data_IF_661949242849
#
_entry.id   IF_661949242849
#
_cell.length_a   1.000
_cell.length_b   1.000
_cell.length_c   1.000
_cell.angle_alpha   90.00
_cell.angle_beta   90.00
_cell.angle_gamma   90.00
#
_symmetry.space_group_name_H-M   'P 1'
#
loop_
_entity.id
_entity.type
_entity.pdbx_description
1 polymer ?
#
# COMPACT_ATOMS: atom_id res chain seq x y z
N UNK A 1 -0.73 -25.68 11.96
CA UNK A 1 0.35 -24.32 11.54
C UNK A 1 -1.32 -23.31 11.42
N UNK A 2 -0.54 -22.10 11.82
CA UNK A 2 -1.70 -20.48 11.88
C UNK A 2 -0.81 -19.91 11.16
N UNK A 3 -1.62 -19.14 10.04
CA UNK A 3 -1.07 -18.21 9.33
C UNK A 3 -1.64 -16.74 9.42
N UNK A 4 -1.42 -15.60 10.18
CA UNK A 4 -1.50 -14.32 10.29
C UNK A 4 -0.92 -13.80 9.35
N UNK A 5 -1.83 -13.37 8.15
CA UNK A 5 -1.16 -12.28 7.08
C UNK A 5 -1.81 -10.92 6.76
N UNK A 6 -1.33 -10.28 6.53
CA UNK A 6 -1.62 -8.86 6.06
C UNK A 6 -2.26 -9.17 4.59
N UNK A 7 -2.93 -8.10 4.07
CA UNK A 7 -3.53 -8.08 2.73
C UNK A 7 -1.89 -7.63 1.59
N UNK A 8 -2.03 -8.10 0.89
CA UNK A 8 -0.79 -7.95 -0.47
C UNK A 8 -0.88 -6.20 -0.61
N UNK A 9 0.31 -5.97 -1.22
CA UNK A 9 0.51 -3.95 -1.79
C UNK A 9 -0.97 -3.83 -2.76
N UNK A 10 -1.76 -2.80 -2.06
CA UNK A 10 -2.93 -2.11 -2.66
C UNK A 10 -2.61 -0.48 -2.94
N UNK A 11 -3.59 -0.45 -3.78
CA UNK A 11 -3.39 1.13 -4.01
C UNK A 11 -3.88 2.27 -2.64
N UNK A 12 -3.57 3.66 -3.01
CA UNK A 12 -3.42 4.56 -1.78
C UNK A 12 -5.27 4.28 -1.32
N UNK A 13 -5.13 5.05 -0.83
CA UNK A 13 -6.83 6.21 0.04
C UNK A 13 -7.18 6.68 -1.06
N UNK A 14 -8.19 7.16 -1.24
CA UNK A 14 -8.69 8.65 -1.89
C UNK A 14 -8.22 9.77 -1.85
N UNK A 15 -7.80 10.32 -0.44
CA UNK A 15 -7.58 11.31 -0.10
C UNK A 15 -6.13 11.39 -0.43
N UNK A 16 -5.29 10.21 -0.29
CA UNK A 16 -3.98 10.23 -0.89
C UNK A 16 -3.50 9.72 -2.53
N UNK A 17 -4.62 9.76 -3.32
CA UNK A 17 -4.70 9.41 -4.75
C UNK A 17 -4.75 11.56 -5.02
N UNK A 18 -5.84 11.51 -4.79
CA UNK A 18 -5.80 13.38 -4.84
C UNK A 18 -4.42 14.07 -4.41
N UNK A 19 -3.65 13.97 -3.17
CA UNK A 19 -2.62 14.56 -2.76
C UNK A 19 -1.41 13.73 -4.17
N UNK A 20 -1.41 13.02 -4.82
CA UNK A 20 -0.19 12.52 -5.70
C UNK A 20 -0.87 13.07 -6.40
N UNK A 21 -1.87 13.63 -7.28
CA UNK A 21 -2.18 14.34 -8.55
C UNK A 21 -1.23 15.94 -8.19
N UNK A 22 -0.86 15.98 -6.85
CA UNK A 22 -0.63 17.59 -6.32
C UNK A 22 0.74 17.28 -6.55
N UNK A 23 1.53 16.22 -7.06
CA UNK A 23 2.68 16.17 -7.03
C UNK A 23 3.28 16.89 -8.86
N UNK A 24 2.11 17.02 -9.44
CA UNK A 24 1.95 17.70 -10.62
C UNK A 24 2.83 19.46 -10.66
N UNK A 25 2.61 19.77 -9.52
CA UNK A 25 2.95 21.11 -9.07
C UNK A 25 4.21 20.95 -8.70
N UNK A 26 5.02 20.19 -8.70
CA UNK A 26 6.45 19.97 -8.99
C UNK A 26 7.13 20.15 -9.60
N UNK A 27 6.41 20.04 -10.64
CA UNK A 27 7.48 20.08 -12.26
C UNK A 27 6.96 21.67 -12.45
N UNK A 28 6.09 22.06 -12.35
CA UNK A 28 6.48 23.48 -12.43
C UNK A 28 6.99 24.31 -11.33
N UNK A 29 7.52 23.81 -10.79
CA UNK A 29 8.26 24.33 -9.76
C UNK A 29 9.83 24.44 -9.83
N UNK A 30 10.58 23.38 -10.75
CA UNK A 30 12.13 23.42 -11.09
C UNK A 30 12.21 24.15 -12.16
N UNK A 31 13.01 25.19 -11.13
CA UNK A 31 13.46 26.54 -12.07
C UNK A 31 14.77 26.07 -12.60
N UNK A 32 15.17 27.24 -13.91
CA UNK A 32 16.55 26.81 -14.41
C UNK A 32 17.69 26.90 -13.55
N UNK A 33 17.68 27.26 -12.16
CA UNK A 33 18.75 27.37 -11.62
C UNK A 33 18.82 25.82 -10.68
N UNK A 34 17.87 24.91 -10.79
CA UNK A 34 18.11 23.32 -10.37
C UNK A 34 19.40 22.46 -10.87
N UNK A 35 19.78 22.43 -9.78
CA UNK A 35 20.94 22.06 -9.47
C UNK A 35 21.20 20.07 -9.34
N UNK A 36 19.75 19.67 -9.93
CA UNK A 36 18.70 17.92 -10.04
C UNK A 36 19.82 17.91 -11.15
N UNK A 37 20.55 16.01 -11.51
CA UNK A 37 20.64 15.70 -13.10
C UNK A 37 19.05 15.85 -13.79
N UNK A 38 20.05 15.94 -15.09
CA UNK A 38 18.59 15.63 -16.23
C UNK A 38 17.93 14.94 -16.23
N UNK A 39 18.72 13.93 -16.20
CA UNK A 39 17.55 12.76 -15.93
C UNK A 39 16.36 12.45 -14.75
N UNK A 40 17.06 12.96 -13.59
CA UNK A 40 15.34 13.84 -12.52
C UNK A 40 14.79 14.33 -12.85
N UNK A 41 14.94 15.63 -13.69
CA UNK A 41 14.48 16.79 -14.10
C UNK A 41 13.26 15.93 -15.48
N UNK A 42 13.97 15.49 -16.41
CA UNK A 42 12.86 14.48 -17.17
C UNK A 42 12.14 13.65 -16.41
N UNK A 43 12.34 12.62 -15.58
CA UNK A 43 11.82 11.95 -14.58
C UNK A 43 10.59 12.79 -14.16
N UNK A 44 11.06 13.82 -13.15
CA UNK A 44 9.56 14.80 -12.68
C UNK A 44 8.57 14.84 -13.78
N UNK A 45 9.29 15.77 -14.78
CA UNK A 45 8.48 16.04 -15.90
C UNK A 45 7.28 15.34 -16.34
N UNK A 46 7.97 14.36 -16.77
CA UNK A 46 7.40 13.44 -16.95
C UNK A 46 6.21 12.12 -16.13
N UNK A 47 6.68 12.52 -15.04
CA UNK A 47 5.70 11.57 -13.77
C UNK A 47 4.23 12.32 -13.85
N UNK A 48 3.31 11.06 -14.31
CA UNK A 48 2.01 11.09 -14.37
C UNK A 48 1.53 9.88 -13.64
N UNK A 49 0.40 10.12 -13.02
CA UNK A 49 -0.58 8.70 -12.22
C UNK A 49 -1.61 8.83 -13.10
N UNK A 50 -2.61 7.06 -13.84
CA UNK A 50 -3.68 7.25 -14.08
C UNK A 50 -4.76 6.52 -13.05
N UNK A 51 -4.02 6.69 -11.90
CA UNK A 51 -5.15 6.34 -10.59
C UNK A 51 -6.53 7.05 -10.66
N UNK A 52 -7.14 6.53 -10.85
CA UNK A 52 -8.81 7.32 -10.20
C UNK A 52 -9.12 6.74 -8.84
N UNK A 53 -9.83 8.08 -8.02
CA UNK A 53 -10.97 7.80 -6.54
C UNK A 53 -11.28 6.68 -6.54
N UNK A 54 -11.91 5.74 -8.16
CA UNK A 54 -12.25 4.05 -7.47
C UNK A 54 -11.29 3.18 -7.31
N UNK A 55 -9.70 3.66 -7.71
CA UNK A 55 -8.92 2.42 -7.41
C UNK A 55 -8.67 2.23 -5.74
N UNK A 56 -9.37 3.43 -5.11
CA UNK A 56 -8.87 3.15 -3.66
C UNK A 56 -8.79 1.66 -3.40
N UNK A 57 -7.66 1.81 -2.40
CA UNK A 57 -7.54 0.38 -1.49
C UNK A 57 -7.76 -0.75 -2.44
N UNK A 58 -8.14 -1.11 -3.32
CA UNK A 58 -7.89 -2.17 -4.49
C UNK A 58 -6.76 -3.28 -4.22
N UNK A 59 -6.64 -4.66 -3.98
CA UNK A 59 -5.21 -4.92 -4.29
C UNK A 59 -4.65 -4.72 -5.74
N UNK A 60 -3.95 -4.09 -5.60
CA UNK A 60 -2.69 -4.27 -6.71
C UNK A 60 -1.62 -5.26 -6.98
N UNK A 61 -1.30 -5.21 -8.86
CA UNK A 61 -0.72 -6.72 -9.04
C UNK A 61 0.38 -6.83 -8.19
N UNK A 62 1.26 -6.26 -8.16
CA UNK A 62 2.30 -6.55 -7.27
C UNK A 62 1.65 -7.09 -5.59
N UNK A 63 0.65 -6.61 -5.39
CA UNK A 63 -0.50 -7.66 -3.89
C UNK A 63 0.07 -8.93 -4.29
N UNK A 64 -1.15 -8.92 -5.56
CA UNK A 64 -0.93 -10.59 -6.10
C UNK A 64 -0.20 -11.35 -6.57
N UNK A 65 1.10 -10.66 -6.58
CA UNK A 65 2.23 -11.50 -7.05
C UNK A 65 2.77 -11.87 -5.56
N UNK A 66 3.09 -10.77 -4.44
CA UNK A 66 3.43 -11.21 -3.40
C UNK A 66 2.62 -12.30 -2.44
N UNK A 67 1.32 -12.48 -2.72
CA UNK A 67 0.83 -13.61 -2.14
C UNK A 67 0.54 -14.90 -2.91
N UNK A 68 1.24 -14.77 -4.04
CA UNK A 68 1.67 -15.78 -5.02
C UNK A 68 2.66 -16.33 -4.56
N UNK A 69 3.65 -15.75 -4.37
CA UNK A 69 5.22 -15.99 -3.77
C UNK A 69 4.69 -16.44 -2.91
N UNK A 70 3.94 -15.65 -1.86
CA UNK A 70 3.94 -16.50 -0.30
C UNK A 70 3.63 -17.42 -0.25
N UNK A 71 2.53 -18.22 -0.97
CA UNK A 71 1.61 -19.46 -1.00
C UNK A 71 2.77 -20.53 -2.05
N UNK A 72 3.62 -20.33 -2.45
CA UNK A 72 4.32 -21.57 -3.64
C UNK A 72 5.29 -21.18 -2.92
N UNK A 73 6.24 -20.27 -1.26
CA UNK A 73 7.16 -20.74 -0.48
C UNK A 73 7.03 -21.59 1.05
N UNK A 74 5.33 -21.18 0.94
CA UNK A 74 4.96 -21.65 2.33
C UNK A 74 4.22 -23.72 1.61
N UNK A 75 3.98 -23.36 0.40
CA UNK A 75 3.85 -24.85 -0.20
C UNK A 75 4.90 -25.75 -0.37
N UNK A 76 6.03 -25.29 -0.74
CA UNK A 76 7.43 -25.42 -0.71
C UNK A 76 8.06 -25.78 0.40
N UNK A 77 7.94 -25.29 1.72
CA UNK A 77 8.73 -25.33 2.89
C UNK A 77 7.95 -26.20 3.36
N UNK A 78 6.27 -26.31 3.51
CA UNK A 78 5.52 -27.41 4.27
C UNK A 78 3.99 -28.59 3.11
N UNK A 79 5.52 -28.78 2.29
CA UNK A 79 4.89 -29.98 1.14
C UNK A 79 3.44 -31.28 1.45
N UNK A 80 3.97 -31.53 3.24
CA UNK A 80 3.13 -32.56 3.80
C UNK A 80 1.91 -31.43 4.08
N UNK A 81 1.87 -30.72 4.32
CA UNK A 81 0.14 -30.09 4.69
C UNK A 81 0.06 -29.22 3.60
N UNK A 82 0.67 -28.43 2.61
CA UNK A 82 0.00 -28.32 1.14
C UNK A 82 -0.19 -29.05 0.03
N UNK A 83 0.21 -30.29 0.07
CA UNK A 83 0.20 -31.22 -1.31
C UNK A 83 -0.94 -31.93 -0.94
N UNK A 84 -1.72 -31.96 -0.11
CA UNK A 84 -3.34 -32.72 0.58
C UNK A 84 -4.50 -31.56 -0.61
N UNK A 85 -5.38 -32.13 -0.67
CA UNK A 85 -6.23 -31.10 -1.41
C UNK A 85 -6.69 -30.39 -0.14
N UNK A 86 -7.42 -29.32 -0.60
CA UNK A 86 -8.31 -28.54 0.85
C UNK A 86 -9.60 -29.28 1.22
N UNK A 87 -9.74 -29.36 1.98
CA UNK A 87 -11.27 -29.88 2.70
C UNK A 87 -11.44 -28.65 3.94
N UNK A 88 -12.31 -28.73 4.28
CA UNK A 88 -12.84 -27.79 5.32
C UNK A 88 -12.77 -28.10 6.58
N UNK A 89 -12.13 -29.14 6.90
CA UNK A 89 -11.50 -30.13 8.15
C UNK A 89 -10.12 -30.13 8.35
N UNK A 90 -9.64 -29.84 7.13
CA UNK A 90 -8.39 -29.88 7.32
C UNK A 90 -7.35 -28.48 6.70
N UNK A 91 -8.14 -27.40 6.34
CA UNK A 91 -7.94 -25.98 6.13
C UNK A 91 -9.17 -25.20 6.61
N UNK A 92 -8.67 -24.04 7.26
CA UNK A 92 -9.84 -23.00 7.78
C UNK A 92 -9.05 -21.72 7.43
N UNK A 93 -9.80 -21.00 6.34
CA UNK A 93 -10.16 -20.01 5.95
C UNK A 93 -10.63 -18.67 6.42
N UNK A 94 -9.98 -17.13 7.20
CA UNK A 94 -10.91 -16.05 7.48
C UNK A 94 -10.13 -15.28 7.15
N UNK A 95 -11.20 -14.30 6.72
CA UNK A 95 -10.68 -12.48 5.90
C UNK A 95 -11.85 -11.90 7.24
N UNK A 96 -10.75 -10.56 6.95
CA UNK A 96 -11.13 -9.13 7.58
C UNK A 96 -12.28 -8.83 6.52
N UNK A 97 -13.32 -7.91 6.98
CA UNK A 97 -14.34 -7.60 5.66
C UNK A 97 -14.00 -6.94 4.65
N UNK A 98 -12.94 -6.18 4.80
CA UNK A 98 -12.02 -5.32 3.93
C UNK A 98 -11.92 -6.46 2.32
N UNK A 99 -12.33 -5.44 1.33
CA UNK A 99 -12.39 -6.21 0.02
C UNK A 99 -10.77 -6.92 -0.16
N UNK A 100 -9.85 -5.69 0.17
CA UNK A 100 -8.44 -6.08 0.20
C UNK A 100 -7.69 -7.37 0.41
N UNK A 101 -8.53 -7.73 1.97
CA UNK A 101 -8.19 -9.08 2.47
C UNK A 101 -8.74 -10.24 1.69
N UNK A 102 -10.20 -9.94 1.69
CA UNK A 102 -10.49 -10.89 0.85
C UNK A 102 -10.16 -11.49 -0.51
N UNK A 103 -9.80 -10.29 -1.32
CA UNK A 103 -8.90 -10.40 -2.73
C UNK A 103 -7.16 -11.32 -2.35
N UNK A 104 -7.13 -10.86 -1.15
CA UNK A 104 -5.95 -11.46 -0.78
C UNK A 104 -5.49 -12.73 -0.51
N UNK A 105 -6.84 -13.23 0.50
CA UNK A 105 -6.93 -14.65 0.75
C UNK A 105 -7.24 -14.99 -0.40
N UNK A 106 -8.22 -14.96 -1.20
CA UNK A 106 -8.56 -15.70 -2.19
C UNK A 106 -7.42 -15.91 -3.30
N UNK A 107 -6.01 -14.64 -3.43
CA UNK A 107 -5.27 -15.01 -4.57
C UNK A 107 -4.31 -16.07 -4.05
N UNK A 108 -4.45 -16.15 -2.21
CA UNK A 108 -3.33 -17.48 -1.75
C UNK A 108 -3.94 -18.21 -1.97
N UNK A 109 -5.16 -18.43 -1.81
CA UNK A 109 -6.43 -19.61 -1.84
C UNK A 109 -5.89 -20.15 -2.88
N UNK A 110 -6.53 -19.28 -4.25
CA UNK A 110 -6.09 -20.00 -5.58
C UNK A 110 -4.57 -20.55 -6.14
N UNK A 111 -3.80 -20.00 -5.42
CA UNK A 111 -2.24 -20.18 -6.21
C UNK A 111 -1.65 -21.84 -4.79
N UNK A 112 -1.84 -21.76 -3.67
CA UNK A 112 -2.19 -22.93 -2.89
C UNK A 112 -2.59 -24.17 -3.36
N UNK A 113 -4.08 -23.68 -3.41
CA UNK A 113 -4.71 -25.05 -4.07
C UNK A 113 -5.07 -25.58 -5.67
N UNK A 114 -4.41 -24.27 -6.48
CA UNK A 114 -4.89 -24.31 -8.14
C UNK A 114 -6.33 -24.30 -8.30
N UNK A 115 -7.19 -24.02 -7.50
CA UNK A 115 -8.93 -24.08 -7.89
C UNK A 115 -9.19 -22.87 -6.86
N UNK A 116 -10.44 -21.78 -7.36
CA UNK A 116 -11.23 -21.36 -7.00
C UNK A 116 -11.90 -21.81 -5.62
N UNK A 117 -11.94 -20.79 -4.71
CA UNK A 117 -12.91 -21.27 -3.71
C UNK A 117 -14.68 -21.48 -4.12
N UNK A 118 -15.58 -22.47 -3.65
CA UNK A 118 -16.65 -22.91 -3.66
C UNK A 118 -17.52 -21.52 -3.85
N UNK A 119 -17.33 -20.99 -2.52
CA UNK A 119 -17.86 -20.26 -1.89
C UNK A 119 -17.16 -18.79 -1.41
N UNK A 120 -17.63 -17.43 -1.19
CA UNK A 120 -16.52 -16.76 -0.50
C UNK A 120 -15.69 -16.94 0.55
N UNK A 121 -14.69 -16.84 1.03
CA UNK A 121 -14.20 -16.69 1.32
C UNK A 121 -14.62 -16.35 3.31
N UNK A 122 -15.14 -16.94 4.79
CA UNK A 122 -15.43 -16.71 5.51
C UNK A 122 -15.04 -15.65 6.30
N UNK A 123 -15.63 -14.73 7.39
CA UNK A 123 -15.40 -13.35 7.18
C UNK A 123 -15.66 -13.61 8.63
N UNK A 124 -14.53 -13.18 9.41
CA UNK A 124 -14.05 -13.23 10.64
C UNK A 124 -15.51 -12.35 11.51
N UNK A 125 -15.95 -12.40 12.48
CA UNK A 125 -16.53 -11.69 13.67
C UNK A 125 -16.24 -10.88 13.98
N UNK A 126 -16.64 -8.98 14.00
CA UNK A 126 -15.69 -8.75 14.50
C UNK A 126 -15.30 -8.29 15.91
N UNK A 127 -16.29 -9.20 16.75
CA UNK A 127 -15.66 -9.48 18.04
C UNK A 127 -14.20 -9.71 18.32
N UNK A 128 -13.96 -10.64 16.92
CA UNK A 128 -12.62 -11.48 17.47
C UNK A 128 -11.22 -10.47 17.38
N UNK A 129 -10.59 -10.72 18.70
CA UNK A 129 -9.91 -9.55 18.60
C UNK A 129 -8.29 -10.12 18.07
N UNK A 130 -8.40 -11.31 17.20
CA UNK A 130 -7.09 -12.19 16.51
C UNK A 130 -7.15 -11.04 15.43
N UNK A 131 -8.15 -10.44 14.59
CA UNK A 131 -8.04 -9.54 13.56
C UNK A 131 -8.29 -7.83 14.21
N UNK A 132 -9.01 -8.04 15.17
CA UNK A 132 -9.58 -6.50 15.34
C UNK A 132 -8.80 -5.89 16.98
N UNK A 133 -7.64 -6.32 16.72
CA UNK A 133 -6.60 -5.81 17.98
C UNK A 133 -6.86 -3.99 18.40
N UNK A 134 -6.85 -3.54 17.22
CA UNK A 134 -7.15 -1.94 17.51
C UNK A 134 -8.20 -1.71 18.15
N UNK A 135 -9.08 -2.86 18.23
CA UNK A 135 -10.48 -2.44 18.91
C UNK A 135 -10.42 -2.63 20.86
N UNK A 136 -9.17 -4.04 21.30
CA UNK A 136 -9.13 -3.51 22.23
C UNK A 136 -8.22 -2.19 22.76
N UNK A 137 -8.56 -1.57 23.13
CA UNK A 137 -8.28 -0.19 23.80
C UNK A 137 -7.59 -0.47 24.97
N UNK A 138 -6.61 -0.28 25.60
CA UNK A 138 -6.02 -0.30 26.70
C UNK A 138 -6.68 1.03 27.32
N UNK A 139 -7.43 1.19 28.65
CA UNK A 139 -8.67 2.64 28.81
C UNK A 139 -7.79 3.79 28.90
N UNK A 140 -8.77 4.32 28.83
CA UNK A 140 -8.78 5.97 28.78
C UNK A 140 -7.75 7.00 28.58
N UNK A 141 -6.22 6.35 28.30
CA UNK A 141 -5.16 7.43 27.63
C UNK A 141 -4.79 7.68 26.63
N UNK A 142 -5.15 6.84 25.47
CA UNK A 142 -4.97 6.47 24.23
C UNK A 142 -6.45 7.56 23.27
N UNK A 143 -7.35 7.83 23.85
CA UNK A 143 -8.58 8.39 23.13
C UNK A 143 -7.97 9.85 22.54
N UNK A 144 -6.63 10.33 23.28
CA UNK A 144 -5.78 11.22 22.31
C UNK A 144 -5.54 11.01 21.41
N UNK A 145 -6.17 11.26 19.77
CA UNK A 145 -5.49 10.96 18.62
C UNK A 145 -4.22 11.95 18.85
N UNK A 146 -3.96 12.81 19.00
CA UNK A 146 -3.13 13.88 19.29
C UNK A 146 -1.80 13.54 19.99
N UNK A 147 -1.96 12.59 20.81
CA UNK A 147 -0.85 11.97 21.53
C UNK A 147 0.16 11.41 20.49
N UNK A 148 -0.49 10.30 19.58
CA UNK A 148 0.34 9.16 19.24
C UNK A 148 0.96 10.09 17.75
N UNK A 149 0.18 11.30 17.45
CA UNK A 149 0.70 12.07 16.55
C UNK A 149 2.38 12.71 16.84
N UNK A 150 2.35 13.07 18.30
CA UNK A 150 3.31 13.65 18.84
C UNK A 150 5.02 13.72 18.36
N UNK A 151 5.20 12.47 18.21
CA UNK A 151 6.58 11.67 17.82
C UNK A 151 6.42 11.59 16.49
N UNK A 152 5.18 11.47 15.85
CA UNK A 152 5.49 11.73 14.23
C UNK A 152 5.57 13.12 13.79
N UNK A 153 5.04 14.19 14.37
CA UNK A 153 5.26 15.56 14.45
C UNK A 153 6.71 15.83 14.63
N UNK A 154 6.92 15.50 15.83
CA UNK A 154 8.21 15.53 16.11
C UNK A 154 9.51 15.18 15.41
N UNK A 155 9.30 14.58 14.74
CA UNK A 155 9.91 13.64 13.53
C UNK A 155 10.17 14.80 12.66
N UNK A 156 8.68 15.10 11.96
CA UNK A 156 8.36 15.74 10.26
C UNK A 156 9.06 17.10 10.81
N UNK A 157 8.79 17.55 12.11
CA UNK A 157 9.41 18.70 12.64
C UNK A 157 11.05 19.04 12.46
N UNK A 158 11.30 17.41 12.70
CA UNK A 158 12.82 17.27 13.54
C UNK A 158 14.14 17.64 12.22
N UNK A 159 15.04 18.04 13.13
CA UNK A 159 15.83 18.43 12.60
C UNK A 159 16.42 17.61 10.78
N UNK A 160 16.27 16.50 10.43
CA UNK A 160 16.50 15.68 9.67
C UNK A 160 15.32 15.62 8.39
N UNK A 161 14.25 15.65 8.84
CA UNK A 161 12.98 16.19 7.47
C UNK A 161 13.64 17.49 7.09
N UNK A 162 13.30 18.56 8.08
CA UNK A 162 13.79 20.04 7.81
C UNK A 162 15.32 19.90 6.71
N UNK A 163 15.97 19.35 7.15
CA UNK A 163 17.36 19.43 6.43
C UNK A 163 17.05 18.64 5.19
N UNK A 164 16.32 17.66 4.97
CA UNK A 164 16.14 16.81 3.46
C UNK A 164 15.47 17.98 2.63
N UNK A 165 14.38 18.89 3.19
CA UNK A 165 13.71 19.61 2.57
C UNK A 165 14.13 20.88 1.72
N UNK A 166 15.08 21.80 3.12
CA UNK A 166 15.29 22.46 2.54
C UNK A 166 16.86 21.73 1.33
N UNK A 167 16.88 20.68 1.44
CA UNK A 167 18.50 20.31 0.14
C UNK A 167 17.51 19.84 -0.84
N UNK A 168 16.09 19.47 -1.04
CA UNK A 168 15.68 19.22 -2.14
C UNK A 168 14.61 20.40 -2.45
N UNK A 169 14.18 21.42 -1.92
CA UNK A 169 14.37 23.22 -2.57
C UNK A 169 15.59 23.67 -3.20
N UNK A 170 16.52 23.37 -2.46
CA UNK A 170 17.93 23.86 -3.18
C UNK A 170 18.26 23.61 -4.23
N UNK A 171 18.22 21.91 -4.56
CA UNK A 171 18.38 21.21 -5.94
C UNK A 171 17.44 21.19 -6.56
N UNK A 172 16.10 21.88 -6.74
CA UNK A 172 15.09 22.11 -7.34
C UNK A 172 15.32 23.84 -7.92
N UNK A 173 15.97 24.50 -7.62
CA UNK A 173 16.51 25.77 -7.65
C UNK A 173 15.55 27.17 -7.00
N UNK A 174 15.09 26.52 -5.81
CA UNK A 174 14.04 27.29 -5.28
C UNK A 174 14.63 28.12 -4.28
N UNK A 175 13.91 29.62 -3.62
CA UNK A 175 14.55 30.14 -3.06
C UNK A 175 13.79 29.85 -1.77
N UNK A 176 12.82 29.55 -1.75
CA UNK A 176 12.06 29.21 -0.52
C UNK A 176 11.52 27.64 -0.52
N UNK A 177 12.15 27.25 0.92
CA UNK A 177 11.25 25.85 1.02
C UNK A 177 9.81 25.16 0.96
N UNK A 178 9.83 24.22 0.66
CA UNK A 178 8.96 23.48 -0.42
C UNK A 178 7.56 23.01 1.27
N UNK A 179 6.26 23.50 0.60
CA UNK A 179 5.18 23.44 1.93
C UNK A 179 5.20 22.18 2.49
N UNK A 180 4.56 22.04 3.52
CA UNK A 180 4.30 20.99 3.94
C UNK A 180 3.40 19.61 3.42
N UNK A 181 2.39 19.87 2.60
CA UNK A 181 2.18 19.14 1.99
C UNK A 181 2.85 18.59 0.79
N UNK A 182 4.01 19.28 0.03
CA UNK A 182 4.58 18.63 -0.60
C UNK A 182 6.02 17.94 0.07
N UNK A 183 6.03 18.16 1.72
CA UNK A 183 7.26 17.30 2.20
C UNK A 183 6.30 15.70 2.67
N UNK A 184 5.20 15.68 2.59
CA UNK A 184 4.34 14.12 2.96
C UNK A 184 4.34 13.71 1.46
N UNK A 185 4.44 14.06 0.34
CA UNK A 185 4.56 14.07 -1.10
C UNK A 185 5.82 13.26 -1.47
N UNK A 186 6.93 13.70 -0.99
CA UNK A 186 8.11 13.29 -1.13
C UNK A 186 8.63 11.44 -0.32
N UNK A 187 7.49 11.22 0.53
CA UNK A 187 7.50 10.21 1.04
C UNK A 187 7.18 9.15 0.80
N UNK A 188 7.08 8.90 -0.23
CA UNK A 188 6.04 8.47 -0.77
C UNK A 188 6.42 6.78 -1.10
N UNK A 189 5.63 6.02 0.27
CA UNK A 189 5.41 4.80 0.46
C UNK A 189 4.41 3.78 -0.87
N UNK A 190 3.95 4.83 -1.48
CA UNK A 190 3.04 4.24 -2.36
C UNK A 190 3.55 4.87 -4.13
N UNK A 191 4.69 5.42 -4.33
CA UNK A 191 5.20 5.25 -5.34
C UNK A 191 5.95 4.80 -5.89
N UNK A 192 6.55 3.58 -5.23
CA UNK A 192 6.63 1.95 -5.69
C UNK A 192 5.64 1.41 -6.23
N UNK A 193 4.31 1.53 -5.94
CA UNK A 193 3.23 1.04 -6.30
C UNK A 193 2.54 1.30 -7.36
N UNK A 194 2.98 2.80 -7.62
CA UNK A 194 2.56 4.00 -9.28
C UNK A 194 3.69 3.72 -9.80
N UNK A 195 5.07 3.08 -9.89
CA UNK A 195 5.66 3.00 -10.95
C UNK A 195 5.47 1.67 -11.86
N UNK A 196 4.42 0.91 -11.19
CA UNK A 196 4.27 -0.50 -11.92
C UNK A 196 2.79 0.11 -12.59
N UNK A 197 2.23 0.94 -12.21
CA UNK A 197 0.92 1.29 -13.12
C UNK A 197 1.37 1.71 -14.67
N UNK A 198 2.44 2.33 -14.57
CA UNK A 198 2.93 2.94 -16.11
C UNK A 198 3.01 2.24 -16.98
N UNK A 199 3.27 1.06 -16.32
CA UNK A 199 3.94 -0.14 -17.76
C UNK A 199 2.58 -1.20 -17.79
N UNK A 200 1.63 -1.17 -16.86
CA UNK A 200 0.93 -2.81 -17.12
C UNK A 200 -0.68 -2.51 -16.73
N UNK A 201 -1.27 -1.14 -18.00
CA UNK A 201 -2.43 -1.04 -17.73
C UNK A 201 -3.66 -2.43 -18.41
N UNK A 202 -2.94 -3.83 -18.63
CA UNK A 202 -3.93 -4.71 -18.76
C UNK A 202 -4.06 -5.91 -17.37
N UNK A 203 -4.55 -5.77 -16.32
CA UNK A 203 -4.90 -6.45 -15.13
C UNK A 203 -6.22 -6.49 -15.12
N UNK A 204 -7.30 -6.77 -15.19
CA UNK A 204 -8.22 -6.99 -14.45
C UNK A 204 -9.62 -5.91 -14.74
N UNK A 205 -10.04 -5.47 -15.31
CA UNK A 205 -11.47 -5.33 -15.55
C UNK A 205 -12.32 -6.18 -15.48
N UNK A 206 -13.49 -6.78 -14.43
CA UNK A 206 -14.18 -7.58 -14.98
C UNK A 206 -14.55 -7.79 -16.19
N UNK A 207 -14.44 -8.57 -16.71
CA UNK A 207 -16.07 -9.35 -17.65
C UNK A 207 -16.75 -9.82 -16.99
N UNK A 208 -17.98 -9.13 -16.36
CA UNK A 208 -18.92 -9.32 -16.61
C UNK A 208 -19.94 -10.45 -17.67
N UNK A 209 -20.81 -10.38 -17.38
CA UNK A 209 -21.17 -11.67 -18.56
C UNK A 209 -21.98 -10.62 -19.74
#
# INVERSE_FOLDING_TARGET
>A
MWLVSRHGTRYPSKKKIEELKKLNELKTMITAESTMCPEDIVAIKNWNTNLSKDDHYMLQRQGVEELKSLAMRLKRQFPQIFNNPYTENNFKFLTSHKQRAKDSATVFYQTVFNRNPENELPIVQTSDDRFYLYKCKQGEDDDDDTKGQGEVKKFEDGPLVRSVVSRVSMAMGLKQNLSYVTRYSLTCQNCVAVKHINHTNSGLKGKDP
#
